data_IF_457271178370
#
_entry.id   IF_457271178370
#
_cell.length_a   1.000
_cell.length_b   1.000
_cell.length_c   1.000
_cell.angle_alpha   90.00
_cell.angle_beta   90.00
_cell.angle_gamma   90.00
#
_symmetry.space_group_name_H-M   'P 1'
#
loop_
_entity.id
_entity.type
_entity.pdbx_description
1 polymer ?
#
# COMPACT_ATOMS: atom_id res chain seq x y z
N UNK A 1 11.86 -1.64 -3.61
CA UNK A 1 11.77 -1.51 -5.12
C UNK A 1 9.98 -2.09 -6.11
N UNK A 2 10.29 -1.54 -6.85
CA UNK A 2 9.18 -2.05 -7.80
C UNK A 2 8.71 -3.24 -7.53
N UNK A 3 7.23 -3.68 -7.48
CA UNK A 3 7.02 -5.11 -7.79
C UNK A 3 7.51 -5.87 -8.74
N UNK A 4 7.69 -5.33 -10.07
CA UNK A 4 8.20 -6.00 -10.94
C UNK A 4 9.82 -6.27 -11.42
N UNK A 5 10.82 -5.35 -10.57
CA UNK A 5 11.84 -5.49 -9.70
C UNK A 5 12.11 -6.47 -9.07
N UNK A 6 11.45 -6.86 -7.74
CA UNK A 6 11.12 -7.92 -6.95
C UNK A 6 10.60 -9.09 -7.62
N UNK A 7 9.98 -9.17 -8.55
CA UNK A 7 9.71 -10.43 -9.26
C UNK A 7 11.07 -11.06 -9.87
N UNK A 8 11.39 -9.78 -10.83
CA UNK A 8 12.56 -10.76 -11.49
C UNK A 8 13.61 -10.65 -11.15
N UNK A 9 14.32 -10.22 -9.65
CA UNK A 9 15.03 -10.47 -9.11
C UNK A 9 14.93 -11.68 -7.88
N UNK A 10 13.46 -12.44 -7.88
CA UNK A 10 13.26 -13.50 -7.25
C UNK A 10 13.31 -14.70 -8.79
N UNK A 11 13.29 -14.23 -9.81
CA UNK A 11 13.15 -15.46 -10.89
C UNK A 11 15.02 -15.41 -11.46
N UNK A 12 15.76 -14.66 -11.50
CA UNK A 12 16.59 -14.77 -11.92
C UNK A 12 17.90 -15.29 -10.41
N UNK A 13 17.26 -15.21 -9.67
CA UNK A 13 17.99 -15.68 -8.22
C UNK A 13 18.86 -15.04 -7.47
N UNK A 14 19.15 -13.39 -7.56
CA UNK A 14 19.23 -12.15 -7.17
C UNK A 14 18.33 -11.57 -5.45
N UNK A 15 17.21 -12.31 -5.80
CA UNK A 15 16.49 -12.27 -4.62
C UNK A 15 16.47 -14.28 -4.36
N UNK A 16 16.10 -14.06 -3.09
CA UNK A 16 15.38 -16.14 -2.59
C UNK A 16 14.13 -15.50 -2.21
N UNK A 17 13.63 -14.41 -1.59
CA UNK A 17 12.34 -14.50 -1.48
C UNK A 17 12.05 -13.18 -1.71
N UNK A 18 10.86 -12.90 -2.14
CA UNK A 18 10.19 -11.51 -2.47
C UNK A 18 8.80 -11.00 -1.32
N UNK A 19 8.49 -9.95 -0.96
CA UNK A 19 7.48 -9.72 -0.52
C UNK A 19 6.67 -8.95 -0.80
N UNK A 20 5.71 -9.17 -1.72
CA UNK A 20 4.76 -7.88 -2.47
C UNK A 20 3.54 -7.80 -2.73
N UNK A 21 3.05 -6.61 -2.25
CA UNK A 21 1.45 -6.52 -2.98
C UNK A 21 0.74 -7.44 -3.61
N UNK A 22 -0.64 -8.71 -3.58
CA UNK A 22 -0.59 -9.55 -4.09
C UNK A 22 -1.37 -8.42 -5.72
N UNK A 23 -0.94 -8.94 -6.90
CA UNK A 23 -1.71 -8.61 -8.48
C UNK A 23 -1.61 -9.47 -9.07
N UNK A 24 -1.13 -9.48 -10.03
CA UNK A 24 -0.93 -10.96 -11.04
C UNK A 24 0.12 -12.08 -11.25
N UNK A 25 -0.81 -13.22 -11.27
CA UNK A 25 0.45 -14.48 -11.13
C UNK A 25 1.37 -14.64 -12.41
N UNK A 26 2.41 -14.35 -12.26
CA UNK A 26 3.90 -15.11 -12.88
C UNK A 26 3.80 -16.85 -12.73
N UNK A 27 3.84 -17.77 -13.85
CA UNK A 27 4.23 -19.00 -14.38
C UNK A 27 5.64 -19.69 -13.60
N UNK A 28 6.54 -18.39 -13.51
CA UNK A 28 7.79 -19.00 -12.77
C UNK A 28 7.98 -18.83 -11.18
N UNK A 29 6.93 -18.19 -10.68
CA UNK A 29 6.83 -18.10 -9.36
C UNK A 29 5.92 -18.89 -8.52
N UNK A 30 5.77 -19.04 -7.65
CA UNK A 30 4.97 -19.64 -6.03
C UNK A 30 4.67 -18.27 -5.74
N UNK A 31 3.19 -18.72 -5.38
CA UNK A 31 2.90 -17.14 -4.56
C UNK A 31 2.19 -17.86 -2.87
N UNK A 32 2.36 -17.43 -2.00
CA UNK A 32 1.83 -17.75 -0.83
C UNK A 32 1.08 -16.61 0.09
N UNK A 33 0.27 -16.61 0.15
CA UNK A 33 -0.30 -15.41 1.27
C UNK A 33 0.01 -15.06 2.32
N UNK A 34 0.01 -14.23 2.63
CA UNK A 34 1.09 -14.02 4.29
C UNK A 34 -0.32 -12.72 5.19
N UNK A 35 -0.21 -11.59 4.49
CA UNK A 35 -0.97 -10.73 5.95
C UNK A 35 -1.89 -9.53 4.28
N UNK A 36 -2.93 -9.00 5.11
CA UNK A 36 -3.69 -7.65 4.68
C UNK A 36 -3.68 -6.49 5.11
N UNK A 37 -3.42 -5.37 4.46
CA UNK A 37 -3.36 -4.41 5.09
C UNK A 37 -4.69 -3.04 5.19
N UNK A 38 -5.35 -2.73 5.67
CA UNK A 38 -6.16 -1.55 5.65
C UNK A 38 -5.66 -0.60 4.32
N UNK A 39 -6.04 0.07 3.74
CA UNK A 39 -5.91 1.62 3.49
C UNK A 39 -6.89 2.08 4.02
N UNK A 40 -6.48 3.35 4.10
CA UNK A 40 -7.51 4.28 4.40
C UNK A 40 -6.80 5.97 3.76
N UNK A 41 -8.18 6.57 3.32
CA UNK A 41 -7.64 7.97 2.73
C UNK A 41 -7.45 9.19 3.89
N UNK A 42 -6.56 9.36 3.64
CA UNK A 42 -5.42 10.61 4.90
C UNK A 42 -5.61 12.13 4.82
N UNK A 43 -5.86 13.05 5.20
CA UNK A 43 -5.70 14.18 5.10
C UNK A 43 -4.64 14.78 6.20
N UNK A 44 -3.56 15.68 6.15
CA UNK A 44 -2.70 16.37 7.14
C UNK A 44 -3.66 17.64 7.56
N UNK A 45 -2.71 17.86 9.09
CA UNK A 45 -3.20 18.81 9.41
C UNK A 45 -2.56 20.19 8.96
N UNK A 46 -4.00 21.25 8.70
CA UNK A 46 -3.69 22.14 7.48
C UNK A 46 -4.42 21.86 6.11
N UNK A 47 -4.79 20.88 5.36
CA UNK A 47 -6.00 20.34 4.51
C UNK A 47 -7.07 20.93 5.09
N UNK A 48 -7.73 21.38 4.09
CA UNK A 48 -9.30 21.88 4.16
C UNK A 48 -10.30 20.50 4.88
N UNK A 49 -10.17 19.76 4.72
CA UNK A 49 -10.80 18.38 5.29
C UNK A 49 -10.15 18.23 6.83
N UNK A 50 -8.98 18.66 7.22
CA UNK A 50 -8.85 18.30 8.46
C UNK A 50 -9.38 18.84 9.67
N UNK A 51 -10.27 18.28 10.08
CA UNK A 51 -11.34 18.06 11.50
C UNK A 51 -12.72 19.19 10.91
N UNK A 52 -12.85 19.13 9.76
CA UNK A 52 -14.19 19.24 9.10
C UNK A 52 -14.74 18.17 9.45
N UNK A 53 -16.67 18.30 8.92
CA UNK A 53 -17.47 17.07 8.89
C UNK A 53 -17.03 16.28 7.60
N UNK A 54 -17.06 15.17 7.73
CA UNK A 54 -17.47 14.07 6.18
C UNK A 54 -18.33 13.35 6.25
N UNK A 55 -19.73 13.56 6.77
CA UNK A 55 -20.47 12.94 6.43
C UNK A 55 -20.68 13.14 4.89
N UNK A 56 -20.65 14.04 4.61
CA UNK A 56 -21.95 14.44 3.14
C UNK A 56 -20.41 14.28 2.08
N UNK A 57 -19.59 13.62 2.34
CA UNK A 57 -18.32 13.27 1.44
C UNK A 57 -18.25 12.37 0.29
N UNK A 58 -18.63 12.67 -0.51
CA UNK A 58 -18.39 11.66 -1.58
C UNK A 58 -17.01 11.72 -2.10
N UNK A 59 -17.12 10.78 -3.53
CA UNK A 59 -16.10 10.66 -4.94
C UNK A 59 -15.63 12.00 -5.17
N UNK A 60 -16.82 12.68 -5.57
CA UNK A 60 -16.88 13.99 -6.53
C UNK A 60 -16.18 15.13 -5.83
N UNK A 61 -16.54 15.17 -4.63
CA UNK A 61 -15.86 16.11 -3.31
C UNK A 61 -14.40 15.61 -3.53
N UNK A 62 -14.44 14.39 -3.05
CA UNK A 62 -12.62 14.48 -2.89
C UNK A 62 -12.04 14.65 -4.02
N UNK A 63 -12.37 14.45 -5.39
CA UNK A 63 -11.58 14.88 -6.80
C UNK A 63 -10.99 16.12 -6.91
N UNK A 64 -11.60 17.15 -5.90
CA UNK A 64 -11.31 18.24 -5.98
C UNK A 64 -10.05 18.51 -5.27
N UNK A 65 -9.29 18.31 -4.84
CA UNK A 65 -8.22 18.12 -3.89
C UNK A 65 -6.98 17.45 -4.23
N UNK A 66 -5.93 17.89 -4.39
CA UNK A 66 -4.66 17.40 -4.77
C UNK A 66 -4.56 16.58 -4.19
N UNK A 67 -3.90 14.91 -4.99
CA UNK A 67 -3.99 13.63 -4.44
C UNK A 67 -2.70 13.29 -4.66
N UNK A 68 -1.98 12.44 -3.63
CA UNK A 68 -0.45 12.05 -3.73
C UNK A 68 -1.04 10.36 -3.73
N UNK A 69 -0.22 9.97 -5.03
CA UNK A 69 -0.31 8.54 -5.19
C UNK A 69 0.91 7.68 -5.67
N UNK A 70 1.02 6.44 -5.31
CA UNK A 70 2.19 6.09 -6.09
C UNK A 70 2.62 5.46 -7.37
N UNK A 71 3.93 5.82 -7.49
CA UNK A 71 4.79 6.32 -9.10
C UNK A 71 4.67 4.50 -9.70
N UNK A 72 4.26 3.80 -8.94
CA UNK A 72 4.84 2.27 -9.66
C UNK A 72 3.34 1.87 -10.02
N UNK A 73 2.60 0.65 -10.42
CA UNK A 73 1.84 -0.08 -11.06
C UNK A 73 1.22 -0.49 -9.39
N UNK A 74 0.34 -0.37 -8.98
CA UNK A 74 -0.11 -1.32 -7.54
C UNK A 74 -1.40 -0.69 -7.29
N UNK A 75 -2.01 -1.76 -5.92
CA UNK A 75 -4.21 -1.55 -5.91
C UNK A 75 -4.07 -0.30 -5.52
N UNK A 76 -2.90 0.82 -5.61
CA UNK A 76 -3.12 2.32 -4.68
C UNK A 76 -3.39 2.81 -6.29
N UNK A 77 -2.66 2.51 -7.28
CA UNK A 77 -2.90 3.36 -8.90
C UNK A 77 -4.16 2.72 -9.23
N UNK A 78 -4.42 1.41 -9.55
CA UNK A 78 -5.62 1.34 -9.88
C UNK A 78 -6.80 2.00 -9.10
N UNK A 79 -6.90 1.41 -8.18
CA UNK A 79 -8.26 2.95 -7.15
C UNK A 79 -8.01 3.99 -7.54
N UNK A 80 -6.78 4.72 -7.10
CA UNK A 80 -7.19 6.12 -7.64
C UNK A 80 -7.19 6.43 -9.19
N UNK A 81 -7.12 5.13 -10.26
CA UNK A 81 -7.34 5.64 -11.21
C UNK A 81 -9.31 5.45 -11.78
N UNK A 82 -9.53 4.10 -11.01
CA UNK A 82 -11.11 4.07 -11.24
C UNK A 82 -11.54 5.16 -10.67
N UNK A 83 -11.46 5.61 -9.32
CA UNK A 83 -12.06 6.61 -8.68
C UNK A 83 -11.58 8.01 -9.34
N UNK A 84 -11.16 8.09 -10.49
CA UNK A 84 -10.75 9.25 -11.27
C UNK A 84 -9.86 10.41 -10.52
N UNK A 85 -9.20 9.98 -9.68
CA UNK A 85 -7.94 11.09 -8.38
C UNK A 85 -7.15 11.78 -9.24
N UNK A 86 -6.98 13.06 -9.41
CA UNK A 86 -5.87 13.89 -9.75
C UNK A 86 -4.86 14.11 -9.02
N UNK A 87 -3.85 13.03 -9.48
CA UNK A 87 -2.76 13.00 -9.44
C UNK A 87 -1.83 13.71 -9.57
N UNK A 88 -1.45 14.98 -8.23
CA UNK A 88 -0.66 15.67 -8.12
C UNK A 88 0.85 15.89 -8.05
N UNK A 89 1.18 14.81 -6.84
CA UNK A 89 2.15 14.44 -6.71
C UNK A 89 2.27 13.21 -6.62
N UNK A 90 3.71 12.54 -6.82
CA UNK A 90 3.89 10.98 -6.74
C UNK A 90 5.42 11.25 -6.00
N UNK A 91 5.06 9.43 -4.79
CA UNK A 91 6.27 8.82 -4.20
C UNK A 91 6.06 7.60 -4.76
N UNK A 92 7.28 6.72 -4.32
CA UNK A 92 7.72 6.01 -4.48
C UNK A 92 7.90 4.55 -3.48
N UNK A 93 7.71 5.02 -2.18
CA UNK A 93 7.15 4.31 -1.22
C UNK A 93 6.05 4.96 -0.33
N UNK A 94 5.71 4.41 0.92
CA UNK A 94 4.52 4.50 2.31
C UNK A 94 5.16 6.07 2.48
N UNK A 95 6.20 6.33 3.14
CA UNK A 95 7.02 7.40 3.68
C UNK A 95 7.14 8.81 3.01
N UNK A 96 7.45 8.52 1.86
CA UNK A 96 7.20 9.22 0.38
C UNK A 96 5.62 10.56 0.65
N UNK A 97 4.63 9.25 0.16
CA UNK A 97 3.03 9.53 0.31
C UNK A 97 3.10 10.25 2.06
N UNK A 98 3.32 9.42 3.11
CA UNK A 98 3.02 10.42 4.19
C UNK A 98 3.76 11.78 4.12
N UNK A 99 4.64 11.48 3.91
CA UNK A 99 5.50 13.15 3.86
C UNK A 99 5.08 14.15 3.13
N UNK A 100 3.96 13.77 1.91
CA UNK A 100 3.23 14.57 0.78
C UNK A 100 1.72 14.89 1.79
N UNK A 101 1.43 14.05 2.39
CA UNK A 101 -0.53 13.84 3.11
C UNK A 101 0.29 15.14 4.53
N UNK A 102 1.05 14.72 5.06
CA UNK A 102 1.90 15.57 6.36
C UNK A 102 2.02 16.99 5.83
N UNK A 103 2.39 17.33 4.81
CA UNK A 103 1.88 19.01 4.55
C UNK A 103 0.82 19.41 4.69
N UNK A 104 -0.36 18.68 4.66
CA UNK A 104 -1.42 19.15 4.43
C UNK A 104 -2.15 19.95 3.41
N UNK A 105 -1.23 19.57 2.08
CA UNK A 105 -1.47 19.94 0.97
C UNK A 105 -2.47 18.91 0.08
N UNK A 106 -2.34 17.39 0.72
CA UNK A 106 -2.37 16.28 -0.79
C UNK A 106 -3.59 15.10 0.86
N UNK A 107 -4.26 14.68 -0.41
CA UNK A 107 -4.99 13.48 0.15
C UNK A 107 -3.91 12.44 -0.57
N UNK A 108 -3.83 11.29 0.24
CA UNK A 108 -3.20 9.99 0.57
C UNK A 108 -3.71 8.66 0.98
N UNK A 109 -3.82 7.96 0.23
CA UNK A 109 -3.96 6.37 1.04
C UNK A 109 -2.29 5.97 1.73
N UNK A 110 -2.92 5.58 2.85
CA UNK A 110 -2.12 5.13 3.74
C UNK A 110 -2.57 3.81 4.42
N UNK A 111 -1.34 2.80 4.83
CA UNK A 111 -1.90 1.75 5.97
C UNK A 111 -2.33 2.59 7.36
N UNK A 112 -3.67 2.19 7.71
CA UNK A 112 -3.93 2.91 8.78
C UNK A 112 -3.17 2.07 10.24
N UNK A 113 -2.15 1.01 10.48
CA UNK A 113 -1.33 1.08 11.48
C UNK A 113 -0.33 1.85 11.44
N UNK A 114 -0.07 2.36 9.81
CA UNK A 114 1.40 3.10 9.99
C UNK A 114 1.03 4.49 10.19
N UNK A 115 -0.55 4.73 9.69
CA UNK A 115 -1.17 6.12 9.85
C UNK A 115 -1.13 6.55 11.47
N UNK A 116 -1.95 5.17 12.57
CA UNK A 116 -2.18 5.80 13.82
C UNK A 116 -0.96 6.53 14.21
N UNK A 117 0.33 5.95 14.56
CA UNK A 117 0.77 6.52 15.48
C UNK A 117 0.96 8.59 15.15
N UNK A 118 0.73 9.15 13.59
CA UNK A 118 0.11 10.18 13.45
C UNK A 118 -0.73 11.06 14.01
N UNK A 119 -2.36 9.82 13.84
CA UNK A 119 -3.07 10.10 13.86
C UNK A 119 -3.01 10.66 15.72
N UNK A 120 -2.67 9.60 16.57
CA UNK A 120 -2.92 9.79 17.48
C UNK A 120 -2.25 11.27 18.41
N UNK A 121 -1.16 11.79 17.39
CA UNK A 121 -0.22 13.09 17.45
C UNK A 121 -1.03 14.36 16.38
N UNK A 122 -2.70 14.18 16.84
CA UNK A 122 -3.66 15.32 15.70
C UNK A 122 -2.32 15.75 14.55
N UNK A 123 -1.83 14.74 13.63
CA UNK A 123 -1.15 14.94 12.39
C UNK A 123 -1.76 14.77 11.00
N UNK A 124 -2.69 13.78 11.38
CA UNK A 124 -3.19 12.99 10.10
C UNK A 124 -4.55 12.95 10.85
N UNK A 125 -5.33 12.61 9.80
CA UNK A 125 -6.80 12.15 9.91
C UNK A 125 -7.49 11.25 8.86
N UNK A 126 -8.07 10.31 9.20
CA UNK A 126 -8.34 9.62 8.13
C UNK A 126 -9.56 10.37 7.54
N UNK A 127 -9.69 10.54 6.51
CA UNK A 127 -10.87 11.13 5.38
C UNK A 127 -12.06 9.56 5.16
N UNK A 128 -13.27 9.74 5.96
CA UNK A 128 -14.27 8.80 5.79
C UNK A 128 -14.29 7.33 5.69
N UNK A 129 -13.43 6.53 6.48
CA UNK A 129 -12.89 5.70 6.78
C UNK A 129 -14.05 4.31 5.96
N UNK A 130 -15.36 4.89 6.41
CA UNK A 130 -16.21 3.87 5.89
C UNK A 130 -16.41 3.84 4.73
N UNK A 131 -16.04 4.77 3.45
CA UNK A 131 -15.96 4.94 2.21
C UNK A 131 -15.07 4.84 1.52
N UNK A 132 -13.81 5.32 2.18
CA UNK A 132 -12.83 5.40 1.46
C UNK A 132 -11.36 4.94 2.17
N UNK A 133 -11.55 3.56 1.42
CA UNK A 133 -10.32 2.49 1.90
C UNK A 133 -10.71 1.36 0.28
N UNK A 134 -9.36 1.02 0.78
CA UNK A 134 -9.13 -0.63 0.62
C UNK A 134 -8.33 -1.35 0.76
N UNK A 135 -8.43 -2.61 0.34
CA UNK A 135 -7.32 -3.31 1.65
C UNK A 135 -6.57 -4.01 0.11
N UNK A 136 -5.37 -4.02 0.56
CA UNK A 136 -4.34 -4.69 -0.03
C UNK A 136 -3.32 -5.88 0.42
N UNK A 137 -3.95 -7.18 -0.19
CA UNK A 137 -3.30 -8.18 0.39
C UNK A 137 -1.71 -8.49 -0.28
N UNK A 138 -0.74 -9.10 0.99
CA UNK A 138 0.34 -9.28 0.59
C UNK A 138 1.07 -10.48 0.61
N UNK A 139 1.61 -11.18 -0.27
CA UNK A 139 2.44 -12.38 -0.55
C UNK A 139 3.64 -12.48 -0.91
N UNK A 140 3.92 -13.85 0.09
CA UNK A 140 5.73 -13.87 -0.33
C UNK A 140 5.42 -14.17 -1.61
N UNK A 141 6.64 -14.48 -2.30
CA UNK A 141 7.01 -15.45 -3.46
C UNK A 141 8.47 -16.24 -3.75
N UNK A 142 8.56 -17.49 -4.51
CA UNK A 142 9.29 -17.84 -4.67
C UNK A 142 9.72 -18.43 -6.17
N UNK A 143 10.83 -18.33 -6.61
CA UNK A 143 10.82 -19.39 -7.89
C UNK A 143 10.26 -20.51 -7.61
N UNK A 144 9.52 -20.75 -8.88
CA UNK A 144 9.05 -22.11 -8.85
C UNK A 144 10.41 -23.45 -9.42
N UNK A 145 11.59 -22.76 -10.35
CA UNK A 145 12.60 -23.43 -10.80
C UNK A 145 14.14 -22.28 -10.93
N UNK A 146 15.12 -23.08 -10.80
CA UNK A 146 15.45 -24.06 -9.95
C UNK A 146 14.35 -24.44 -8.80
N UNK A 147 14.51 -25.22 -8.18
CA UNK A 147 14.19 -24.96 -6.61
C UNK A 147 14.74 -24.52 -5.73
N UNK A 148 13.61 -23.70 -4.46
CA UNK A 148 14.20 -22.99 -3.33
C UNK A 148 15.27 -23.54 -2.62
N UNK A 149 16.12 -22.51 -2.18
CA UNK A 149 17.28 -23.43 -0.90
C UNK A 149 16.51 -23.16 0.30
N UNK A 150 16.89 -24.63 1.16
CA UNK A 150 15.91 -24.73 1.82
C UNK A 150 16.08 -23.69 2.88
N UNK A 151 16.95 -22.35 3.19
CA UNK A 151 17.22 -21.52 4.08
C UNK A 151 15.57 -20.79 3.32
N UNK A 152 15.62 -20.37 2.40
CA UNK A 152 14.59 -19.45 1.40
C UNK A 152 13.13 -20.34 1.85
N UNK A 153 12.71 -21.50 2.14
CA UNK A 153 11.25 -22.16 2.40
C UNK A 153 11.33 -22.41 4.22
N UNK A 154 12.46 -22.44 4.96
CA UNK A 154 12.34 -22.05 6.19
C UNK A 154 11.87 -20.61 6.40
N UNK A 155 12.78 -19.81 5.60
CA UNK A 155 12.34 -18.41 6.06
C UNK A 155 10.56 -18.07 5.67
N UNK A 156 10.12 -18.96 4.60
CA UNK A 156 8.99 -18.49 3.73
C UNK A 156 7.55 -19.13 5.27
N UNK A 157 8.68 -20.26 5.81
CA UNK A 157 7.62 -20.90 6.98
C UNK A 157 7.25 -20.21 8.51
N UNK A 158 8.33 -19.47 8.48
CA UNK A 158 8.60 -18.11 9.30
C UNK A 158 7.65 -17.22 9.55
N UNK A 159 7.55 -16.75 7.91
CA UNK A 159 6.92 -15.66 7.92
C UNK A 159 5.18 -16.01 8.10
N UNK A 160 4.80 -17.20 7.54
CA UNK A 160 3.69 -17.69 7.58
C UNK A 160 3.31 -17.91 8.63
N UNK A 161 3.81 -18.65 10.10
CA UNK A 161 4.01 -18.32 11.27
C UNK A 161 3.67 -17.17 11.97
N UNK A 162 4.38 -16.16 11.32
CA UNK A 162 4.08 -15.01 12.15
C UNK A 162 3.24 -14.39 11.91
N UNK A 163 2.66 -14.28 10.71
CA UNK A 163 1.45 -13.93 10.03
C UNK A 163 -0.07 -14.40 10.27
N UNK A 164 -0.07 -15.65 10.94
CA UNK A 164 -0.84 -16.81 10.97
C UNK A 164 -1.82 -16.01 12.51
N UNK A 165 -0.64 -15.60 13.31
CA UNK A 165 -1.47 -15.05 14.44
C UNK A 165 -2.27 -13.95 14.75
N UNK A 166 -2.55 -13.37 13.92
CA UNK A 166 -3.06 -11.97 13.69
C UNK A 166 -4.43 -11.68 13.01
#
# INVERSE_FOLDING_TARGET
GSINAIERGVIDGSFQVGIIPAHRSSQSLVYSDLFGETMLLYCGAGHPLFGAPHDDLDWDAVRRYPFAGLGYHSPNMELSHEARLTRAATGFDQESIATLVLSGRFLGFLPDHYAEAFERRGRLQAVRPDLFHYRCQFVSLLRRSPAPSRAALLFQQCLAQAHAAV
#
